data_IF_002130353580
#
_entry.id   IF_002130353580
#
_cell.length_a   1.000
_cell.length_b   1.000
_cell.length_c   1.000
_cell.angle_alpha   90.00
_cell.angle_beta   90.00
_cell.angle_gamma   90.00
#
_symmetry.space_group_name_H-M   'P 1'
#
loop_
_entity.id
_entity.type
_entity.pdbx_description
1 polymer ?
#
# COMPACT_ATOMS: atom_id res chain seq x y z
N UNK A 1 26.56 -7.36 -0.99
CA UNK A 1 24.66 -6.89 -1.08
C UNK A 1 23.79 -8.04 -0.52
N UNK A 2 22.94 -7.83 0.48
CA UNK A 2 22.16 -8.40 1.32
C UNK A 2 20.93 -9.28 0.68
N UNK A 3 20.84 -10.48 0.61
CA UNK A 3 19.66 -10.98 -0.26
C UNK A 3 18.64 -10.79 0.81
N UNK A 4 17.37 -10.39 0.11
CA UNK A 4 15.83 -10.34 0.38
C UNK A 4 15.22 -11.21 -0.52
N UNK A 5 14.46 -12.84 0.44
CA UNK A 5 14.11 -13.86 -0.25
C UNK A 5 13.08 -13.17 -0.91
N UNK A 6 12.73 -13.32 -1.91
CA UNK A 6 11.28 -13.18 -2.40
C UNK A 6 10.83 -14.74 -2.77
N UNK A 7 10.69 -15.44 -1.79
CA UNK A 7 9.56 -16.60 -2.25
C UNK A 7 8.82 -16.81 -2.94
N UNK A 8 8.53 -17.48 -4.33
CA UNK A 8 7.45 -17.70 -5.18
C UNK A 8 7.03 -17.32 -6.10
N UNK A 9 7.39 -17.71 -7.31
CA UNK A 9 6.27 -17.98 -8.17
C UNK A 9 6.28 -17.29 -9.47
N UNK A 10 6.53 -17.26 -11.03
CA UNK A 10 5.40 -16.75 -11.72
C UNK A 10 4.85 -15.54 -11.62
N UNK A 11 5.58 -14.73 -12.71
CA UNK A 11 5.61 -13.81 -13.60
C UNK A 11 3.93 -12.66 -13.27
N UNK A 12 4.08 -11.96 -12.59
CA UNK A 12 3.14 -10.50 -12.42
C UNK A 12 3.53 -9.29 -12.45
N UNK A 13 4.26 -8.10 -13.35
CA UNK A 13 5.11 -7.36 -13.23
C UNK A 13 3.87 -6.25 -12.27
N UNK A 14 2.46 -6.45 -11.62
CA UNK A 14 2.33 -5.25 -10.94
C UNK A 14 2.67 -5.07 -9.92
N UNK A 15 1.85 -3.76 -9.36
CA UNK A 15 2.20 -3.62 -7.60
C UNK A 15 1.18 -4.75 -7.08
N UNK A 16 1.50 -4.55 -5.89
CA UNK A 16 1.02 -5.94 -4.98
C UNK A 16 0.40 -5.07 -3.74
N UNK A 17 -0.83 -5.49 -3.37
CA UNK A 17 -2.13 -4.71 -2.74
C UNK A 17 -1.48 -4.87 -1.59
N UNK A 18 -1.33 -3.85 -0.42
CA UNK A 18 -0.78 -3.88 0.56
C UNK A 18 -1.67 -4.66 1.95
N UNK A 19 -2.91 -4.23 1.73
CA UNK A 19 -3.81 -4.93 2.83
C UNK A 19 -3.99 -6.51 2.65
N UNK A 20 -4.32 -7.07 0.98
CA UNK A 20 -4.85 -8.11 0.77
C UNK A 20 -3.67 -9.26 0.61
N UNK A 21 -2.45 -8.55 0.36
CA UNK A 21 -1.39 -9.18 -0.28
C UNK A 21 -1.57 -9.95 -1.91
N UNK A 22 -2.23 -9.33 -2.44
CA UNK A 22 -2.65 -10.17 -4.01
C UNK A 22 -2.17 -8.93 -4.57
N UNK A 23 -1.61 -9.67 -5.74
CA UNK A 23 -1.13 -8.91 -6.68
C UNK A 23 -2.33 -7.89 -7.44
N UNK A 24 -2.14 -6.61 -7.65
CA UNK A 24 -3.10 -5.86 -8.50
C UNK A 24 -3.02 -5.99 -9.95
N UNK A 25 -4.36 -6.81 -10.87
CA UNK A 25 -4.40 -7.19 -12.09
C UNK A 25 -4.22 -5.66 -13.25
N UNK A 26 -3.94 -5.68 -14.08
CA UNK A 26 -4.61 -4.85 -15.13
C UNK A 26 -6.04 -4.90 -15.43
N UNK A 27 -6.32 -3.72 -15.54
CA UNK A 27 -8.32 -3.55 -15.57
C UNK A 27 -9.11 -3.51 -14.43
N UNK A 28 -8.45 -3.45 -12.90
CA UNK A 28 -8.49 -4.01 -11.61
C UNK A 28 -8.45 -2.30 -11.62
N UNK A 29 -10.05 -2.11 -10.73
CA UNK A 29 -10.20 -0.84 -9.90
C UNK A 29 -9.03 -0.25 -8.92
N UNK A 30 -8.04 0.65 -8.93
CA UNK A 30 -7.33 0.85 -8.04
C UNK A 30 -7.06 2.25 -6.92
N UNK A 31 -6.97 2.18 -5.46
CA UNK A 31 -7.13 3.72 -5.06
C UNK A 31 -5.56 3.61 -4.45
N UNK A 32 -5.02 4.65 -4.84
CA UNK A 32 -3.84 5.60 -4.03
C UNK A 32 -4.23 5.77 -2.52
N UNK A 33 -3.07 5.44 -1.52
CA UNK A 33 -3.36 5.55 -0.36
C UNK A 33 -1.79 6.05 -0.19
N UNK A 34 -1.91 7.10 0.83
CA UNK A 34 -0.51 8.39 0.81
C UNK A 34 -0.95 8.61 2.15
N UNK A 35 -0.33 8.24 3.23
CA UNK A 35 0.21 8.46 4.66
C UNK A 35 1.26 9.31 4.97
N UNK A 36 1.33 10.47 5.19
CA UNK A 36 2.62 11.42 6.03
C UNK A 36 3.37 11.04 6.61
N UNK A 37 3.37 10.09 7.68
CA UNK A 37 4.32 9.41 8.84
C UNK A 37 4.97 8.24 7.17
N UNK A 38 4.45 7.60 6.46
CA UNK A 38 5.29 6.72 5.52
C UNK A 38 5.02 7.56 4.21
N UNK A 39 5.96 8.32 4.17
CA UNK A 39 5.46 9.02 2.63
C UNK A 39 6.61 8.33 1.34
N UNK A 40 7.45 7.75 1.88
CA UNK A 40 8.04 6.56 0.72
C UNK A 40 7.38 5.24 0.97
N UNK A 41 6.38 4.88 1.80
CA UNK A 41 6.21 3.66 1.65
C UNK A 41 6.87 2.32 2.49
N UNK A 42 7.76 2.65 2.90
CA UNK A 42 8.77 1.98 3.07
C UNK A 42 8.02 1.32 4.57
N UNK A 43 7.11 1.48 5.15
CA UNK A 43 6.45 0.67 5.85
C UNK A 43 5.44 -0.04 5.73
N UNK A 44 4.76 0.34 4.29
CA UNK A 44 4.23 -0.95 3.33
C UNK A 44 2.53 0.10 3.17
N UNK A 45 2.51 0.73 3.93
CA UNK A 45 1.17 1.65 4.14
C UNK A 45 1.10 2.38 3.31
N UNK A 46 1.72 3.04 2.74
CA UNK A 46 1.36 4.24 1.51
C UNK A 46 1.50 2.90 0.25
N UNK A 47 0.77 2.76 -0.92
CA UNK A 47 0.83 2.24 -2.01
C UNK A 47 -0.45 2.57 -2.80
N UNK A 48 -0.32 1.97 -3.63
CA UNK A 48 -1.51 1.08 -4.43
C UNK A 48 -2.55 0.20 -4.08
N UNK A 49 -3.59 0.05 -3.62
CA UNK A 49 -4.27 -0.76 -3.43
C UNK A 49 -5.69 -1.08 -4.33
N UNK A 50 -6.15 -2.41 -3.97
CA UNK A 50 -7.23 -2.68 -4.81
C UNK A 50 -8.42 -1.66 -4.26
N UNK A 51 -9.07 -1.11 -4.92
CA UNK A 51 -10.54 -0.06 -4.53
C UNK A 51 -10.93 -0.18 -3.52
N UNK A 52 -11.66 -1.85 -3.28
CA UNK A 52 -12.31 -2.08 -2.06
C UNK A 52 -11.52 -2.02 -1.37
N UNK A 53 -9.99 -2.76 -0.97
CA UNK A 53 -9.61 -3.08 0.00
C UNK A 53 -9.00 -1.52 0.65
N UNK A 54 -8.55 -0.38 0.09
CA UNK A 54 -8.51 0.31 0.07
C UNK A 54 -9.04 1.56 0.72
N UNK A 55 -10.11 1.66 0.53
CA UNK A 55 -11.13 2.39 1.06
C UNK A 55 -11.20 3.02 2.62
N UNK A 56 -11.00 2.09 3.41
CA UNK A 56 -10.49 1.99 4.82
C UNK A 56 -9.62 2.63 5.17
N UNK A 57 -8.36 2.47 3.96
CA UNK A 57 -7.40 2.79 4.69
C UNK A 57 -6.50 4.08 3.85
N UNK A 58 -7.84 4.81 2.91
CA UNK A 58 -8.02 6.12 2.49
C UNK A 58 -8.75 6.86 3.52
N UNK A 59 -9.86 6.62 4.12
CA UNK A 59 -10.04 7.20 4.80
C UNK A 59 -9.42 7.57 6.26
N UNK A 60 -8.44 6.41 6.81
CA UNK A 60 -7.36 6.44 7.92
C UNK A 60 -6.27 7.56 7.54
N UNK A 61 -5.61 7.29 6.66
CA UNK A 61 -4.80 8.19 6.02
C UNK A 61 -5.15 9.68 6.21
N UNK A 62 -6.22 9.95 5.58
CA UNK A 62 -6.74 11.62 6.14
C UNK A 62 -7.13 11.85 6.94
N UNK A 63 -7.53 10.97 7.80
CA UNK A 63 -7.53 11.18 9.14
C UNK A 63 -5.79 11.60 10.11
N UNK A 64 -5.12 10.68 10.02
CA UNK A 64 -4.30 10.36 10.26
C UNK A 64 -2.79 11.80 9.72
N UNK A 65 -3.40 12.12 8.52
CA UNK A 65 -2.22 12.85 7.84
C UNK A 65 -2.95 14.66 8.30
N UNK A 66 -4.12 14.65 8.64
CA UNK A 66 -4.86 16.04 9.13
C UNK A 66 -4.16 15.92 10.70
N UNK A 67 -3.81 15.06 11.57
CA UNK A 67 -3.47 14.92 13.15
C UNK A 67 -1.92 14.14 12.87
N UNK A 68 -0.86 15.30 12.33
CA UNK A 68 0.70 14.84 12.40
C UNK A 68 0.91 14.57 13.95
N UNK A 69 0.28 14.83 15.12
CA UNK A 69 1.17 14.51 16.19
C UNK A 69 0.43 13.55 17.06
N UNK A 70 -0.37 12.40 15.69
CA UNK A 70 -0.94 10.80 16.61
C UNK A 70 0.14 10.19 16.22
N UNK A 71 1.62 10.19 15.22
CA UNK A 71 2.47 9.29 15.45
C UNK A 71 3.87 9.80 15.63
N UNK A 72 3.90 10.49 17.44
CA UNK A 72 4.83 10.44 18.09
C UNK A 72 4.68 9.88 19.05
#
# INVERSE_FOLDING_TARGET
MLLDETNGGGGHQGPWCPSCKQPILEGQKTLQVIFNDDPHGFRGSTGVYHAQCGKVFASLARVMNLNPWAGR
#
